data_IF_400320068957
#
_entry.id   IF_400320068957
#
_cell.length_a   1.000
_cell.length_b   1.000
_cell.length_c   1.000
_cell.angle_alpha   90.00
_cell.angle_beta   90.00
_cell.angle_gamma   90.00
#
_symmetry.space_group_name_H-M   'P 1'
#
loop_
_entity.id
_entity.type
_entity.pdbx_description
1 polymer ?
#
# COMPACT_ATOMS: atom_id res chain seq x y z
N UNK A 1 -0.28 13.21 -13.91
CA UNK A 1 -0.40 13.80 -14.28
C UNK A 1 -1.83 14.81 -13.96
N UNK A 2 -2.47 13.96 -14.48
CA UNK A 2 -3.83 14.36 -14.25
C UNK A 2 -3.64 15.20 -12.49
N UNK A 3 -3.75 14.37 -11.74
CA UNK A 3 -3.72 14.83 -9.94
C UNK A 3 -2.85 15.70 -10.28
N UNK A 4 -1.61 16.26 -10.79
CA UNK A 4 -0.64 17.59 -10.18
C UNK A 4 -1.38 18.49 -11.25
N UNK A 5 -2.39 18.57 -12.15
CA UNK A 5 -2.62 19.23 -12.83
C UNK A 5 -4.29 20.20 -13.09
N UNK A 6 -4.92 19.05 -11.95
CA UNK A 6 -6.26 19.21 -11.81
C UNK A 6 -6.42 19.59 -10.37
N UNK A 7 -8.07 20.18 -10.25
CA UNK A 7 -8.14 20.22 -8.79
C UNK A 7 -8.24 18.62 -7.99
N UNK A 8 -7.52 18.34 -6.89
CA UNK A 8 -7.83 17.00 -6.67
C UNK A 8 -9.55 16.30 -6.35
N UNK A 9 -9.69 17.11 -5.71
CA UNK A 9 -10.93 17.07 -4.96
C UNK A 9 -12.43 16.81 -6.62
N UNK A 10 -11.95 17.57 -7.54
CA UNK A 10 -13.23 17.68 -8.25
C UNK A 10 -12.29 15.82 -9.44
N UNK A 11 -10.98 15.75 -9.29
CA UNK A 11 -11.42 14.67 -9.77
C UNK A 11 -11.44 13.48 -9.26
N UNK A 12 -11.32 13.24 -7.90
CA UNK A 12 -12.07 12.24 -6.75
C UNK A 12 -14.01 11.92 -7.14
N UNK A 13 -14.03 13.19 -7.03
CA UNK A 13 -15.59 13.43 -6.91
C UNK A 13 -16.32 12.85 -8.53
N UNK A 14 -15.61 13.22 -9.30
CA UNK A 14 -15.84 12.63 -11.06
C UNK A 14 -15.83 11.24 -10.96
N UNK A 15 -14.39 10.39 -10.85
CA UNK A 15 -14.46 9.19 -10.78
C UNK A 15 -15.09 8.12 -9.69
N UNK A 16 -15.53 8.81 -8.28
CA UNK A 16 -16.51 8.30 -7.78
C UNK A 16 -17.98 8.32 -7.83
N UNK A 17 -18.37 9.10 -8.45
CA UNK A 17 -19.71 9.47 -9.55
C UNK A 17 -19.57 8.13 -10.76
N UNK A 18 -18.63 8.08 -11.27
CA UNK A 18 -18.96 7.40 -12.56
C UNK A 18 -18.60 5.99 -11.79
N UNK A 19 -17.39 5.59 -10.72
CA UNK A 19 -17.66 4.11 -9.98
C UNK A 19 -18.95 3.63 -9.25
N UNK A 20 -19.85 4.84 -8.65
CA UNK A 20 -21.40 4.79 -8.10
C UNK A 20 -21.81 4.54 -9.09
N UNK A 21 -22.53 5.08 -10.32
CA UNK A 21 -23.21 4.77 -11.06
C UNK A 21 -23.00 3.44 -11.80
N UNK A 22 -22.23 2.96 -11.92
CA UNK A 22 -21.82 1.62 -12.59
C UNK A 22 -22.04 0.28 -11.73
N UNK A 23 -21.86 0.76 -10.63
CA UNK A 23 -22.22 0.16 -9.23
C UNK A 23 -23.55 -0.28 -8.60
N UNK A 24 -24.41 0.94 -9.04
CA UNK A 24 -25.79 0.94 -9.09
C UNK A 24 -26.37 -0.17 -10.08
N UNK A 25 -26.18 0.42 -11.37
CA UNK A 25 -26.33 -0.34 -12.65
C UNK A 25 -25.96 -2.11 -12.79
N UNK A 26 -25.38 -2.19 -12.28
CA UNK A 26 -24.40 -3.43 -11.78
C UNK A 26 -25.51 -4.25 -10.85
N UNK A 27 -25.77 -3.30 -9.75
CA UNK A 27 -26.93 -4.18 -8.65
C UNK A 27 -28.42 -4.30 -9.22
N UNK A 28 -28.67 -3.40 -10.27
CA UNK A 28 -30.32 -3.25 -10.99
C UNK A 28 -30.28 -4.55 -12.00
N UNK A 29 -28.72 -4.64 -12.63
CA UNK A 29 -29.19 -5.75 -14.02
C UNK A 29 -28.98 -7.12 -13.48
N UNK A 30 -29.36 -8.02 -14.41
CA UNK A 30 -29.04 -9.10 -14.52
C UNK A 30 -27.49 -9.65 -14.83
N UNK A 31 -26.79 -10.21 -13.85
CA UNK A 31 -25.20 -10.77 -14.57
C UNK A 31 -25.10 -10.50 -16.08
N UNK A 32 -24.54 -9.71 -16.59
CA UNK A 32 -24.58 -10.15 -18.09
C UNK A 32 -23.45 -9.50 -18.45
N UNK A 33 -23.00 -9.64 -20.01
CA UNK A 33 -21.66 -9.11 -20.43
C UNK A 33 -21.66 -7.60 -20.21
N UNK A 34 -22.94 -6.78 -20.12
CA UNK A 34 -22.43 -5.20 -19.83
C UNK A 34 -22.45 -4.70 -18.05
N UNK A 35 -23.32 -5.36 -17.56
CA UNK A 35 -22.98 -6.10 -15.91
C UNK A 35 -21.18 -5.69 -15.74
N UNK A 36 -20.86 -6.75 -16.69
CA UNK A 36 -19.31 -7.26 -16.39
C UNK A 36 -18.24 -5.58 -17.28
N UNK A 37 -18.77 -5.57 -18.08
CA UNK A 37 -18.18 -4.53 -18.57
C UNK A 37 -18.16 -3.10 -17.63
N UNK A 38 -19.40 -3.00 -16.97
CA UNK A 38 -19.74 -1.48 -16.57
C UNK A 38 -18.51 -2.13 -14.86
N UNK A 39 -18.56 -2.96 -14.10
CA UNK A 39 -17.78 -3.70 -13.26
C UNK A 39 -16.26 -2.78 -13.43
N UNK A 40 -15.81 -3.53 -14.78
CA UNK A 40 -14.21 -3.28 -15.40
C UNK A 40 -14.17 -1.78 -15.33
N UNK A 41 -15.22 -1.17 -16.16
CA UNK A 41 -14.67 0.47 -16.05
C UNK A 41 -14.86 1.29 -14.72
N UNK A 42 -15.85 0.45 -13.21
CA UNK A 42 -15.63 1.20 -11.96
C UNK A 42 -14.64 0.48 -11.81
N UNK A 43 -13.82 -0.29 -11.66
CA UNK A 43 -12.13 -0.29 -11.34
C UNK A 43 -11.03 0.32 -11.89
N UNK A 44 -11.28 0.37 -13.67
CA UNK A 44 -10.53 1.83 -14.07
C UNK A 44 -10.62 2.88 -13.43
N UNK A 45 -12.08 3.21 -12.96
CA UNK A 45 -11.78 4.66 -12.27
C UNK A 45 -11.51 4.60 -11.40
N UNK A 46 -11.78 3.67 -10.36
CA UNK A 46 -10.98 3.59 -9.05
C UNK A 46 -9.67 3.27 -8.96
N UNK A 47 -8.78 3.09 -10.03
CA UNK A 47 -7.42 3.20 -10.06
C UNK A 47 -6.80 4.44 -10.40
N UNK A 48 -7.85 4.94 -10.89
CA UNK A 48 -7.58 6.83 -11.54
C UNK A 48 -7.17 7.53 -10.07
N UNK A 49 -8.53 7.20 -9.32
CA UNK A 49 -8.48 8.47 -8.35
C UNK A 49 -7.91 7.92 -7.44
N UNK A 50 -6.94 6.89 -6.89
CA UNK A 50 -6.33 6.63 -5.89
C UNK A 50 -5.00 7.10 -5.78
N UNK A 51 -4.38 8.02 -7.20
CA UNK A 51 -3.44 8.95 -6.51
C UNK A 51 -3.86 9.99 -5.95
N UNK A 52 -5.00 10.23 -6.52
CA UNK A 52 -5.79 11.83 -6.01
C UNK A 52 -6.04 11.57 -4.21
N UNK A 53 -6.62 10.70 -3.61
CA UNK A 53 -6.98 10.40 -2.49
C UNK A 53 -5.52 10.43 -2.09
N UNK A 54 -4.49 9.85 -1.86
CA UNK A 54 -3.14 10.10 -1.22
C UNK A 54 -2.92 11.48 -1.27
N UNK A 55 -2.91 12.25 -2.71
CA UNK A 55 -2.31 13.70 -2.76
C UNK A 55 -3.19 14.33 -1.82
N UNK A 56 -4.53 14.15 -1.59
CA UNK A 56 -4.99 14.74 -0.52
C UNK A 56 -5.20 14.64 0.45
N UNK A 57 -4.77 13.71 1.09
CA UNK A 57 -3.90 13.46 2.42
C UNK A 57 -3.15 14.34 2.65
N UNK A 58 -2.23 14.17 1.66
CA UNK A 58 -1.09 14.91 2.07
C UNK A 58 -1.05 16.51 2.12
N UNK A 59 -1.89 16.73 1.24
CA UNK A 59 -2.82 18.40 1.34
C UNK A 59 -3.12 18.80 2.31
N UNK A 60 -3.83 17.91 2.80
CA UNK A 60 -4.58 18.36 4.22
C UNK A 60 -4.06 18.14 5.72
N UNK A 61 -3.10 17.19 5.56
CA UNK A 61 -1.80 17.28 6.88
C UNK A 61 -0.65 17.66 6.70
N UNK A 62 -0.30 18.71 7.67
CA UNK A 62 0.94 19.44 7.97
C UNK A 62 2.05 17.90 8.11
N UNK A 63 3.52 18.63 8.37
CA UNK A 63 4.10 17.55 8.57
C UNK A 63 4.22 16.78 10.30
N UNK A 64 3.86 17.57 10.98
CA UNK A 64 3.40 16.81 12.15
C UNK A 64 2.42 16.01 12.26
N UNK A 65 1.53 15.97 11.28
CA UNK A 65 -0.37 15.13 11.39
C UNK A 65 -0.18 14.43 10.41
N UNK A 66 0.34 14.41 9.48
CA UNK A 66 0.57 13.56 8.59
C UNK A 66 1.14 11.90 8.45
N UNK A 67 1.78 11.60 9.54
CA UNK A 67 1.66 10.18 9.90
C UNK A 67 0.81 10.02 10.29
N UNK A 68 -0.10 10.36 11.46
CA UNK A 68 -1.37 10.21 12.24
C UNK A 68 -2.23 9.38 10.94
N UNK A 69 -2.34 10.83 9.90
CA UNK A 69 -3.27 10.92 8.89
C UNK A 69 -3.35 9.49 7.92
N UNK A 70 -2.20 9.02 7.62
CA UNK A 70 -2.09 7.86 6.72
C UNK A 70 -2.30 6.49 7.58
N UNK A 71 -1.95 7.07 9.06
CA UNK A 71 -1.94 5.57 9.49
C UNK A 71 -3.46 5.19 10.15
N UNK A 72 -4.41 6.35 9.82
CA UNK A 72 -5.77 5.97 9.95
C UNK A 72 -6.46 5.82 8.51
N UNK A 73 -5.87 6.34 7.82
CA UNK A 73 -6.24 6.22 6.72
C UNK A 73 -5.61 4.38 6.11
N UNK A 74 -4.61 3.94 6.18
CA UNK A 74 -4.50 2.79 6.77
C UNK A 74 -5.12 1.50 7.19
N UNK A 75 -5.66 2.07 8.96
CA UNK A 75 -6.97 1.50 10.11
C UNK A 75 -7.90 1.20 9.42
N UNK A 76 -8.28 2.50 8.81
CA UNK A 76 -9.86 2.40 7.63
C UNK A 76 -9.98 0.83 6.92
N UNK A 77 -8.63 1.11 6.06
CA UNK A 77 -8.58 0.16 4.71
C UNK A 77 -8.94 -1.00 5.28
N UNK A 78 -7.77 -1.26 6.35
CA UNK A 78 -7.79 -2.61 7.22
C UNK A 78 -9.19 -2.97 7.91
N UNK A 79 -9.81 -2.63 8.47
CA UNK A 79 -11.45 -2.39 8.72
C UNK A 79 -12.01 -2.71 8.04
N UNK A 80 -12.35 -2.41 6.30
CA UNK A 80 -13.00 -2.72 5.26
C UNK A 80 -12.40 -3.96 4.84
N UNK A 81 -11.37 -4.39 4.88
CA UNK A 81 -10.75 -5.92 4.34
C UNK A 81 -11.19 -6.98 5.19
N UNK A 82 -11.27 -6.39 6.66
CA UNK A 82 -12.11 -7.86 7.50
C UNK A 82 -13.71 -7.79 7.11
N UNK A 83 -14.28 -6.46 7.18
CA UNK A 83 -15.79 -6.56 6.85
C UNK A 83 -16.17 -7.09 5.80
N UNK A 84 -15.70 -6.68 4.86
CA UNK A 84 -16.04 -7.01 3.13
C UNK A 84 -15.93 -8.31 2.59
N UNK A 85 -15.15 -8.96 3.08
CA UNK A 85 -15.46 -10.58 2.74
C UNK A 85 -16.54 -11.00 3.58
N UNK A 86 -16.90 -11.14 4.70
CA UNK A 86 -17.82 -11.33 5.75
C UNK A 86 -19.08 -10.64 4.65
N UNK A 87 -19.57 -10.06 4.68
CA UNK A 87 -20.32 -9.30 4.04
C UNK A 87 -20.92 -9.85 2.55
N UNK A 88 -19.68 -9.48 1.55
CA UNK A 88 -19.43 -10.08 0.33
C UNK A 88 -19.81 -11.72 0.19
N UNK A 89 -19.26 -12.26 1.70
CA UNK A 89 -19.86 -13.63 1.13
C UNK A 89 -21.32 -14.30 1.88
N UNK A 90 -21.94 -13.69 2.57
CA UNK A 90 -23.20 -13.34 2.88
C UNK A 90 -24.26 -13.21 1.50
N UNK A 91 -23.68 -12.00 0.95
CA UNK A 91 -24.33 -11.57 -0.12
C UNK A 91 -24.16 -12.24 -1.49
N UNK A 92 -23.24 -13.10 -1.71
CA UNK A 92 -22.63 -13.34 -2.97
C UNK A 92 -23.62 -14.30 -3.61
N UNK A 93 -24.12 -15.41 -2.96
CA UNK A 93 -24.91 -16.45 -3.77
C UNK A 93 -26.37 -15.75 -4.04
N UNK A 94 -27.41 -15.35 -3.26
CA UNK A 94 -28.62 -14.95 -3.56
C UNK A 94 -28.77 -13.37 -3.80
N UNK A 95 -27.80 -12.64 -3.45
CA UNK A 95 -28.30 -10.89 -3.27
C UNK A 95 -26.82 -10.35 -4.44
N UNK A 96 -26.68 -10.53 -4.69
CA UNK A 96 -25.36 -10.03 -5.88
C UNK A 96 -25.72 -8.72 -5.72
N UNK A 97 -26.93 -8.74 -6.50
CA UNK A 97 -27.27 -7.58 -6.71
C UNK A 97 -27.12 -6.15 -5.63
N UNK A 98 -27.87 -6.55 -5.08
CA UNK A 98 -27.68 -6.13 -3.28
C UNK A 98 -25.92 -5.73 -3.09
N UNK A 99 -24.91 -6.75 -2.91
CA UNK A 99 -23.57 -6.19 -2.92
C UNK A 99 -23.05 -5.14 -3.72
N UNK A 100 -23.27 -5.10 -4.67
CA UNK A 100 -23.05 -4.01 -5.60
C UNK A 100 -23.89 -2.80 -5.17
N UNK A 101 -25.11 -2.75 -4.97
CA UNK A 101 -25.88 -1.65 -4.50
C UNK A 101 -25.29 -1.04 -3.37
N UNK A 102 -25.03 -1.96 -2.44
CA UNK A 102 -23.90 -1.55 -0.97
C UNK A 102 -23.06 -1.08 -0.92
N UNK A 103 -21.97 -1.53 -2.14
CA UNK A 103 -20.70 -0.74 -2.57
C UNK A 103 -21.08 0.58 -3.48
N UNK A 104 -21.72 0.73 -4.20
CA UNK A 104 -22.36 2.20 -4.36
C UNK A 104 -22.72 3.10 -3.62
N UNK A 105 -23.41 2.70 -2.63
CA UNK A 105 -23.82 3.73 -1.69
C UNK A 105 -23.12 4.06 -0.58
N UNK A 106 -22.37 2.83 -0.06
CA UNK A 106 -20.64 3.56 0.56
C UNK A 106 -20.08 4.30 -0.06
N UNK A 107 -19.41 3.91 -1.28
CA UNK A 107 -18.80 4.87 -2.08
C UNK A 107 -19.36 6.38 -2.13
N UNK A 108 -20.69 6.41 -2.50
CA UNK A 108 -21.35 7.61 -2.89
C UNK A 108 -21.07 8.10 -1.20
N UNK A 109 -21.76 7.47 -0.17
CA UNK A 109 -21.49 8.62 1.14
C UNK A 109 -20.00 8.69 1.45
N UNK A 110 -18.82 8.15 0.98
CA UNK A 110 -17.52 8.42 1.29
C UNK A 110 -17.29 9.94 0.26
N UNK A 111 -17.70 10.27 -0.76
CA UNK A 111 -17.48 11.40 -1.99
C UNK A 111 -18.59 11.98 -1.25
N UNK A 112 -19.65 12.12 -0.97
CA UNK A 112 -20.68 13.12 -0.11
C UNK A 112 -20.03 13.75 1.32
N UNK A 113 -19.24 13.06 2.18
CA UNK A 113 -18.61 13.43 3.25
C UNK A 113 -17.35 14.19 2.52
N UNK A 114 -16.57 14.28 1.37
CA UNK A 114 -15.58 14.58 0.94
C UNK A 114 -16.24 16.35 0.57
N UNK A 115 -17.31 16.26 -0.41
CA UNK A 115 -17.91 16.94 -0.79
C UNK A 115 -18.16 17.95 -0.17
N UNK A 116 -18.57 17.44 1.13
CA UNK A 116 -19.44 18.98 2.47
C UNK A 116 -18.17 19.20 2.94
N UNK A 117 -17.38 18.34 3.85
CA UNK A 117 -16.24 18.85 4.51
C UNK A 117 -14.95 18.81 4.15
N UNK A 118 -14.78 18.53 2.62
CA UNK A 118 -13.11 18.99 2.12
C UNK A 118 -13.57 20.20 1.61
N UNK A 119 -13.00 21.28 2.45
CA UNK A 119 -12.66 22.55 1.36
C UNK A 119 -12.56 22.46 0.02
N UNK A 120 -12.23 23.37 -0.83
CA UNK A 120 -11.58 23.76 -1.84
C UNK A 120 -10.24 24.01 -1.65
N UNK A 121 -9.59 23.17 -1.71
CA UNK A 121 -8.12 23.78 -1.14
C UNK A 121 -8.13 23.99 -2.68
N UNK A 122 -8.40 26.06 -3.06
CA UNK A 122 -7.49 26.51 -3.97
C UNK A 122 -5.70 25.91 -3.77
N UNK A 123 -5.03 25.40 -4.68
CA UNK A 123 -3.34 25.35 -3.72
C UNK A 123 -3.05 26.63 -3.89
N UNK A 124 -3.43 27.54 -2.64
CA UNK A 124 -2.64 28.60 -2.15
C UNK A 124 -1.49 27.58 -2.03
N UNK A 125 -0.52 28.56 -2.35
CA UNK A 125 1.01 28.26 -2.41
C UNK A 125 1.31 28.25 -0.92
N UNK A 126 1.21 27.05 0.25
CA UNK A 126 1.39 26.94 1.56
C UNK A 126 2.89 27.25 1.57
N UNK A 127 2.55 28.00 2.86
CA UNK A 127 4.43 28.53 2.76
C UNK A 127 5.44 27.11 2.96
N UNK A 128 5.70 26.94 1.71
CA UNK A 128 6.96 25.98 1.52
C UNK A 128 7.45 25.56 2.86
N UNK A 129 7.62 24.52 3.95
CA UNK A 129 8.55 23.98 4.92
C UNK A 129 9.54 24.27 3.68
N UNK A 130 10.82 24.19 4.35
CA UNK A 130 12.37 24.57 4.47
C UNK A 130 12.38 23.84 3.80
N UNK A 131 11.39 21.96 3.27
CA UNK A 131 12.26 21.03 2.49
C UNK A 131 11.26 20.95 1.52
N UNK A 132 10.22 21.52 1.13
CA UNK A 132 8.88 21.73 -0.03
C UNK A 132 9.16 22.75 -1.50
N UNK A 133 10.43 21.90 -1.75
CA UNK A 133 10.96 22.52 -3.03
C UNK A 133 9.95 22.77 -4.35
N UNK A 134 9.60 23.98 -4.91
CA UNK A 134 8.91 24.32 -5.86
C UNK A 134 9.37 24.52 -7.23
N UNK A 135 9.76 23.09 -8.16
CA UNK A 135 10.11 22.78 -9.17
C UNK A 135 9.25 23.39 -10.51
N UNK A 136 8.29 23.62 -10.70
CA UNK A 136 7.71 24.36 -11.85
C UNK A 136 8.53 24.07 -13.50
N UNK A 137 7.65 23.22 -14.16
CA UNK A 137 8.52 22.41 -15.61
C UNK A 137 9.92 22.13 -15.26
N UNK A 138 9.71 21.06 -14.35
CA UNK A 138 11.11 20.35 -14.93
C UNK A 138 10.11 19.05 -15.01
N UNK A 139 11.63 18.01 -15.68
CA UNK A 139 11.15 16.61 -16.12
C UNK A 139 11.59 15.77 -15.04
N UNK A 140 10.51 14.93 -14.91
CA UNK A 140 9.83 13.85 -13.46
C UNK A 140 11.96 13.21 -13.23
N UNK A 141 12.07 12.75 -14.67
CA UNK A 141 13.39 11.83 -14.49
C UNK A 141 14.17 12.83 -13.98
N UNK A 142 14.46 13.91 -14.49
CA UNK A 142 15.84 14.95 -14.16
C UNK A 142 15.43 15.28 -12.19
N UNK A 143 14.73 14.94 -12.04
CA UNK A 143 14.06 15.18 -10.22
C UNK A 143 14.98 13.84 -9.66
N UNK A 144 14.39 12.97 -10.52
CA UNK A 144 14.32 11.15 -10.00
C UNK A 144 16.36 11.61 -10.03
N UNK A 145 17.07 11.60 -11.13
CA UNK A 145 18.19 11.81 -11.33
C UNK A 145 18.92 12.33 -10.24
N UNK A 146 18.59 13.58 -9.93
CA UNK A 146 19.28 14.64 -8.68
C UNK A 146 18.87 14.44 -7.48
N UNK A 147 17.90 13.17 -7.18
CA UNK A 147 17.33 13.26 -5.88
C UNK A 147 18.07 11.44 -5.96
N UNK A 148 18.83 10.71 -6.09
CA UNK A 148 19.12 9.36 -5.99
C UNK A 148 18.58 8.32 -5.50
N UNK A 149 18.59 8.90 -4.00
CA UNK A 149 18.02 7.95 -3.04
C UNK A 149 16.29 7.60 -3.41
N UNK A 150 15.69 8.56 -4.17
CA UNK A 150 14.56 8.34 -4.43
C UNK A 150 14.30 6.88 -5.71
N UNK A 151 15.31 7.12 -6.78
CA UNK A 151 15.48 5.83 -7.48
C UNK A 151 16.01 4.42 -6.68
N UNK A 152 16.74 4.71 -5.70
CA UNK A 152 16.87 3.59 -4.78
C UNK A 152 15.67 2.64 -4.35
N UNK A 153 14.78 3.97 -3.86
CA UNK A 153 13.47 4.05 -2.89
C UNK A 153 13.08 2.83 -4.32
N UNK A 154 12.31 3.50 -5.50
CA UNK A 154 12.19 2.60 -6.16
C UNK A 154 11.98 1.15 -6.24
N UNK A 155 13.53 0.95 -6.44
CA UNK A 155 13.97 -0.60 -6.62
C UNK A 155 13.58 -0.69 -4.73
N UNK A 156 13.49 -0.16 -4.05
CA UNK A 156 13.38 -1.12 -2.62
C UNK A 156 11.80 -1.45 -2.72
N UNK A 157 11.17 -0.32 -2.91
CA UNK A 157 9.38 -0.80 -3.30
C UNK A 157 9.19 -2.15 -4.62
N UNK A 158 10.04 -2.15 -5.21
CA UNK A 158 10.17 -2.97 -6.33
C UNK A 158 10.21 -4.16 -6.24
N UNK A 159 11.62 -4.43 -5.12
CA UNK A 159 11.70 -5.73 -4.91
C UNK A 159 10.88 -6.16 -3.32
N UNK A 160 10.65 -4.79 -2.62
CA UNK A 160 9.69 -5.71 -1.38
C UNK A 160 8.32 -5.88 -2.42
N UNK A 161 7.81 -5.44 -2.79
CA UNK A 161 6.35 -5.78 -3.87
C UNK A 161 5.88 -7.15 -4.35
N UNK A 162 7.64 -7.44 -4.70
CA UNK A 162 7.70 -8.91 -5.32
C UNK A 162 7.80 -9.85 -4.33
N UNK A 163 8.32 -9.49 -3.18
CA UNK A 163 8.07 -10.46 -1.63
C UNK A 163 6.79 -10.51 -0.88
N UNK A 164 6.11 -9.23 -1.42
CA UNK A 164 5.02 -9.35 -0.82
C UNK A 164 4.12 -9.37 -1.30
N UNK A 165 3.72 -9.64 -3.02
CA UNK A 165 3.01 -10.47 -3.79
C UNK A 165 3.03 -11.69 -3.11
N UNK A 166 3.95 -12.44 -2.38
CA UNK A 166 3.66 -14.07 -1.67
C UNK A 166 2.93 -14.03 -0.91
N UNK A 167 2.29 -13.29 -0.51
CA UNK A 167 1.64 -13.65 0.73
C UNK A 167 0.16 -14.11 -0.02
N UNK A 168 -0.01 -13.00 -1.09
CA UNK A 168 -1.43 -13.50 -1.37
C UNK A 168 -1.14 -14.66 -2.86
N UNK A 169 -0.08 -14.89 -3.60
CA UNK A 169 -0.36 -15.48 -4.36
C UNK A 169 0.80 -16.92 -3.95
N UNK A 170 1.78 -17.04 -3.57
CA UNK A 170 2.98 -18.36 -2.81
C UNK A 170 2.24 -18.63 -1.53
N UNK A 171 1.87 -17.97 -0.64
CA UNK A 171 1.23 -18.75 0.66
C UNK A 171 -0.08 -19.31 0.49
N UNK A 172 -1.33 -19.16 -0.52
CA UNK A 172 -2.28 -19.88 -0.11
C UNK A 172 -2.41 -20.61 -1.57
N UNK A 173 -1.36 -21.06 -2.48
CA UNK A 173 -0.96 -22.82 -2.59
C UNK A 173 0.12 -23.37 -2.07
N UNK A 174 0.96 -22.87 -1.40
CA UNK A 174 1.33 -23.92 -0.26
C UNK A 174 0.52 -24.63 0.45
N UNK A 175 -0.18 -23.46 1.28
CA UNK A 175 -1.67 -24.25 2.13
C UNK A 175 -2.01 -25.19 1.51
N UNK A 176 -2.75 -24.68 0.51
CA UNK A 176 -3.27 -26.11 -0.26
C UNK A 176 -3.12 -27.20 -0.46
N UNK A 177 -1.52 -27.05 -0.87
CA UNK A 177 -0.28 -28.17 -1.47
C UNK A 177 -0.47 -29.06 0.39
N UNK A 178 -0.21 -28.16 1.43
CA UNK A 178 0.20 -28.90 2.52
C UNK A 178 -0.66 -30.08 3.00
N UNK A 179 -2.10 -28.78 2.84
CA UNK A 179 -3.19 -29.37 4.14
C UNK A 179 -4.92 -29.69 3.28
N UNK A 180 -4.47 -29.37 1.73
CA UNK A 180 -5.43 -30.09 0.89
C UNK A 180 -6.89 -29.18 1.11
N UNK A 181 -8.25 -29.79 1.45
CA UNK A 181 -9.46 -28.78 1.34
C UNK A 181 -9.09 -27.89 2.47
N UNK A 182 -8.57 -27.88 3.42
CA UNK A 182 -8.12 -27.32 4.64
C UNK A 182 -7.18 -26.24 4.64
N UNK A 183 -6.43 -26.44 3.40
CA UNK A 183 -5.83 -24.91 2.80
C UNK A 183 -6.28 -23.40 3.06
N UNK A 184 -7.59 -23.82 2.51
CA UNK A 184 -8.06 -22.11 2.45
C UNK A 184 -8.67 -21.51 3.59
N UNK A 185 -9.11 -22.45 4.34
CA UNK A 185 -9.67 -22.27 6.05
C UNK A 185 -8.22 -21.44 6.61
N UNK A 186 -7.50 -22.28 6.46
CA UNK A 186 -6.36 -21.67 7.52
C UNK A 186 -5.49 -20.75 6.44
N UNK A 187 -5.03 -20.77 5.26
CA UNK A 187 -4.97 -19.21 4.97
C UNK A 187 -6.08 -17.62 5.32
N UNK A 188 -7.38 -18.09 5.23
CA UNK A 188 -8.58 -17.24 5.44
C UNK A 188 -7.87 -17.28 7.06
N UNK A 189 -7.62 -17.55 8.00
CA UNK A 189 -7.36 -17.72 9.68
C UNK A 189 -5.99 -16.94 9.61
N UNK A 190 -5.37 -16.87 8.71
CA UNK A 190 -3.66 -16.37 8.56
C UNK A 190 -4.01 -14.80 8.01
N UNK A 191 -4.91 -14.67 7.62
CA UNK A 191 -5.49 -13.10 6.94
C UNK A 191 -6.32 -12.45 7.96
N UNK A 192 -6.73 -13.26 9.20
CA UNK A 192 -7.98 -12.37 10.08
C UNK A 192 -6.75 -12.45 10.78
N UNK A 193 -5.96 -13.49 10.68
CA UNK A 193 -4.79 -12.98 11.88
C UNK A 193 -3.59 -11.76 11.35
N UNK A 194 -3.72 -11.49 10.07
CA UNK A 194 -2.97 -10.06 9.68
C UNK A 194 -3.95 -8.61 9.90
N UNK A 195 -5.18 -8.87 9.60
CA UNK A 195 -6.07 -7.62 9.71
C UNK A 195 -5.85 -7.59 11.47
N UNK A 196 -6.62 -8.37 12.32
CA UNK A 196 -6.14 -8.25 13.81
C UNK A 196 -5.28 -7.71 14.54
N UNK A 197 -4.04 -7.87 13.62
CA UNK A 197 -2.27 -7.53 14.09
C UNK A 197 -2.53 -6.17 13.63
N UNK A 198 -3.41 -5.42 12.41
CA UNK A 198 -3.40 -3.91 11.97
C UNK A 198 -4.01 -3.52 13.18
N UNK A 199 -5.34 -3.98 13.50
CA UNK A 199 -5.99 -3.07 14.32
C UNK A 199 -5.24 -2.57 15.44
N UNK A 200 -4.73 -3.42 15.91
CA UNK A 200 -4.14 -3.60 17.35
C UNK A 200 -2.93 -3.02 17.35
N UNK A 201 -1.96 -3.20 16.38
CA UNK A 201 -0.12 -2.62 16.24
C UNK A 201 -0.09 -1.54 15.45
N UNK A 202 -1.19 -1.13 14.72
CA UNK A 202 -1.03 0.55 14.24
C UNK A 202 -1.01 1.34 15.46
N UNK A 203 -2.05 1.59 16.11
CA UNK A 203 -1.79 2.60 17.23
C UNK A 203 -0.45 2.66 18.01
N UNK A 204 -0.27 1.75 18.25
CA UNK A 204 0.91 0.96 19.45
C UNK A 204 2.10 1.50 18.86
N UNK A 205 2.37 1.41 17.57
CA UNK A 205 3.43 1.49 16.95
C UNK A 205 3.61 2.57 16.37
N UNK A 206 2.52 3.73 16.21
CA UNK A 206 2.53 5.19 15.40
C UNK A 206 3.13 5.62 16.68
N UNK A 207 2.64 5.69 17.85
CA UNK A 207 3.56 6.05 19.09
C UNK A 207 4.81 6.50 19.51
N UNK A 208 5.51 5.41 19.22
CA UNK A 208 6.56 5.34 19.30
C UNK A 208 7.30 5.24 17.46
N UNK A 209 6.97 5.02 16.91
CA UNK A 209 7.74 5.16 15.40
C UNK A 209 7.54 6.82 15.19
N UNK A 210 6.76 7.70 15.56
CA UNK A 210 6.92 9.30 14.97
C UNK A 210 8.05 9.41 15.91
N UNK A 211 8.90 8.92 16.44
CA UNK A 211 10.35 8.98 16.93
C UNK A 211 11.98 8.17 15.97
N UNK A 212 11.24 7.78 15.34
CA UNK A 212 12.04 7.11 14.25
C UNK A 212 11.85 7.76 12.47
N UNK A 213 13.21 7.99 11.75
CA UNK A 213 12.73 8.99 10.79
C UNK A 213 12.73 7.54 10.12
N UNK A 214 11.84 7.95 8.57
CA UNK A 214 11.00 6.90 7.92
C UNK A 214 11.60 5.71 7.17
N UNK A 215 13.43 6.56 6.88
CA UNK A 215 13.76 5.10 6.17
C UNK A 215 14.21 3.94 6.74
N UNK A 216 14.51 4.52 8.37
CA UNK A 216 14.53 3.13 9.10
C UNK A 216 13.22 2.26 9.81
N UNK A 217 11.90 3.27 9.27
CA UNK A 217 10.91 2.61 9.42
C UNK A 217 10.84 1.66 8.03
N UNK A 218 11.10 2.14 6.71
CA UNK A 218 11.22 0.90 5.86
C UNK A 218 12.51 0.08 5.85
N UNK A 219 13.41 -0.04 6.40
CA UNK A 219 14.10 -0.60 6.73
C UNK A 219 13.87 -2.04 7.75
N UNK A 220 13.48 -1.33 8.73
CA UNK A 220 12.60 -2.58 9.85
C UNK A 220 11.46 -3.26 9.34
N UNK A 221 10.80 -2.19 8.89
CA UNK A 221 9.24 -2.92 7.78
C UNK A 221 9.43 -3.97 6.57
N UNK A 222 10.42 -3.46 6.06
CA UNK A 222 10.74 -4.42 4.81
C UNK A 222 11.73 -5.83 5.95
N UNK A 223 12.55 -5.15 6.37
CA UNK A 223 13.31 -6.54 7.23
C UNK A 223 11.71 -7.95 8.20
N UNK A 224 10.87 -6.94 8.24
CA UNK A 224 10.03 -7.91 9.48
C UNK A 224 9.48 -8.87 8.41
N UNK A 225 9.31 -8.17 7.46
CA UNK A 225 7.87 -8.62 6.27
C UNK A 225 8.79 -9.62 5.48
N UNK A 226 10.40 -9.81 5.32
CA UNK A 226 11.20 -10.89 4.59
C UNK A 226 11.50 -11.97 5.72
N UNK A 227 11.21 -11.62 7.08
CA UNK A 227 11.76 -12.63 7.80
C UNK A 227 10.53 -13.37 7.95
N UNK A 228 9.47 -12.86 8.15
CA UNK A 228 7.67 -13.34 8.08
C UNK A 228 7.57 -14.17 7.52
N UNK A 229 7.75 -14.07 5.58
CA UNK A 229 7.33 -14.65 5.28
C UNK A 229 8.24 -15.81 4.62
N UNK A 230 9.34 -14.97 4.49
CA UNK A 230 10.55 -16.32 4.29
C UNK A 230 10.83 -17.28 5.29
N UNK A 231 10.47 -16.97 6.31
CA UNK A 231 10.31 -18.18 7.33
C UNK A 231 9.19 -19.58 7.64
N UNK A 232 8.42 -19.28 6.45
CA UNK A 232 7.70 -20.24 6.27
C UNK A 232 8.10 -21.27 5.55
N UNK A 233 9.27 -21.48 5.25
CA UNK A 233 10.26 -21.75 4.65
C UNK A 233 10.10 -23.34 5.88
N UNK A 234 10.35 -22.87 6.93
CA UNK A 234 11.54 -23.55 8.39
C UNK A 234 10.48 -24.19 9.02
N UNK A 235 9.01 -23.89 9.18
CA UNK A 235 7.93 -23.60 9.67
C UNK A 235 6.70 -24.83 9.13
N UNK A 236 6.88 -25.56 8.05
CA UNK A 236 6.61 -26.84 7.34
C UNK A 236 5.97 -27.92 8.18
N UNK A 237 4.13 -27.90 8.62
CA UNK A 237 3.83 -28.42 9.72
C UNK A 237 3.57 -28.03 10.48
N UNK A 238 4.08 -27.30 11.33
CA UNK A 238 3.80 -26.46 12.51
C UNK A 238 3.01 -25.57 12.55
N UNK A 239 1.61 -25.30 12.56
CA UNK A 239 0.62 -24.51 12.30
C UNK A 239 0.63 -23.50 13.47
N UNK A 240 1.03 -23.37 14.65
CA UNK A 240 1.21 -22.54 15.62
C UNK A 240 2.69 -21.33 15.00
N UNK A 241 3.24 -22.07 14.70
CA UNK A 241 4.33 -20.75 13.99
C UNK A 241 3.98 -20.23 12.62
N UNK A 242 2.84 -20.68 11.64
CA UNK A 242 2.66 -19.85 10.85
C UNK A 242 1.82 -18.58 11.18
N UNK A 243 1.14 -18.33 12.40
CA UNK A 243 0.28 -17.51 13.26
C UNK A 243 1.58 -16.58 13.68
N UNK A 244 2.87 -16.88 14.50
CA UNK A 244 3.68 -16.35 14.97
C UNK A 244 4.55 -15.67 13.87
N UNK A 245 5.06 -16.43 12.20
CA UNK A 245 5.16 -15.59 11.62
C UNK A 245 4.20 -14.54 10.48
N UNK A 246 3.18 -14.60 10.59
CA UNK A 246 2.29 -14.09 10.84
C UNK A 246 2.21 -12.61 11.12
N UNK A 247 1.94 -12.85 12.29
CA UNK A 247 2.51 -11.41 13.18
C UNK A 247 3.62 -10.43 13.24
N UNK A 248 4.66 -11.03 12.78
CA UNK A 248 6.08 -10.85 12.89
C UNK A 248 5.72 -9.81 11.24
N UNK A 249 5.32 -10.85 10.12
CA UNK A 249 5.11 -10.08 8.61
C UNK A 249 4.12 -8.66 8.61
N UNK A 250 2.97 -9.18 10.01
CA UNK A 250 1.76 -7.73 9.75
C UNK A 250 2.74 -6.92 10.77
N UNK A 251 3.42 -6.50 11.06
CA UNK A 251 4.12 -5.83 12.48
C UNK A 251 5.37 -5.11 11.28
N UNK A 252 5.92 -6.09 10.30
CA UNK A 252 6.79 -5.14 9.56
C UNK A 252 5.64 -4.20 8.54
N UNK A 253 4.50 -4.42 7.97
CA UNK A 253 3.68 -4.23 6.93
C UNK A 253 3.29 -2.77 7.78
N UNK A 254 2.97 -2.75 9.32
CA UNK A 254 2.80 -1.28 9.93
C UNK A 254 3.71 -0.51 9.79
N UNK A 255 4.65 -1.11 10.08
CA UNK A 255 6.42 -0.21 10.11
C UNK A 255 6.24 0.59 8.92
N UNK A 256 6.48 -0.76 7.58
CA UNK A 256 6.29 -0.46 6.15
C UNK A 256 5.32 0.91 5.53
N UNK A 257 4.12 1.04 6.17
CA UNK A 257 3.28 1.63 5.76
C UNK A 257 3.08 3.16 6.29
N UNK A 258 3.43 3.12 7.72
CA UNK A 258 3.97 4.41 8.56
C UNK A 258 5.36 4.95 7.90
N UNK A 259 6.37 4.03 7.42
CA UNK A 259 7.71 4.83 6.73
C UNK A 259 7.57 5.28 5.24
N UNK A 260 6.52 4.96 3.94
CA UNK A 260 6.98 4.67 2.64
C UNK A 260 6.02 6.46 2.37
N UNK A 261 4.86 6.36 2.67
CA UNK A 261 4.26 7.94 2.49
C UNK A 261 4.50 8.94 2.93
N UNK A 262 4.97 8.87 4.09
CA UNK A 262 5.89 10.15 4.63
C UNK A 262 7.47 10.49 3.97
N UNK A 263 7.94 8.97 4.03
CA UNK A 263 9.59 9.18 3.10
C UNK A 263 9.26 10.22 1.76
N UNK A 264 8.10 9.91 0.81
CA UNK A 264 7.91 10.36 -0.51
C UNK A 264 7.33 11.56 0.00
N UNK A 265 6.69 11.86 0.83
CA UNK A 265 6.29 13.59 0.66
C UNK A 265 6.77 14.54 1.52
N UNK A 266 8.20 14.18 2.19
CA UNK A 266 8.75 15.07 2.73
C UNK A 266 10.43 15.13 1.54
N UNK A 267 10.34 14.44 0.64
CA UNK A 267 11.76 14.25 -0.25
C UNK A 267 11.61 14.45 -1.63
N UNK A 268 10.26 14.48 -1.73
CA UNK A 268 9.56 15.35 -3.43
C UNK A 268 9.26 16.58 -2.99
N UNK A 269 9.17 17.18 -4.27
CA UNK A 269 8.78 18.46 -4.77
C UNK A 269 7.20 18.39 -5.12
N UNK A 270 6.18 18.91 -3.94
CA UNK A 270 4.82 18.88 -3.27
C UNK A 270 3.82 19.26 -5.63
N UNK A 271 4.93 19.27 -6.70
CA UNK A 271 4.55 19.58 -7.88
C UNK A 271 4.45 18.53 -8.69
N UNK A 272 5.96 17.42 -8.26
CA UNK A 272 6.30 15.81 -8.39
C UNK A 272 5.77 14.93 -8.22
N UNK A 273 4.71 15.29 -6.76
CA UNK A 273 4.79 13.93 -5.93
C UNK A 273 3.64 12.93 -6.73
N UNK A 274 2.72 13.46 -7.76
CA UNK A 274 1.98 12.34 -8.37
C UNK A 274 2.65 11.82 -9.56
N UNK A 275 3.22 12.30 -10.18
CA UNK A 275 4.20 11.55 -11.18
C UNK A 275 4.96 10.50 -10.71
N UNK A 276 5.85 10.82 -9.38
CA UNK A 276 6.63 10.16 -8.90
C UNK A 276 6.17 8.76 -7.93
N UNK A 277 4.89 9.60 -7.55
CA UNK A 277 4.10 8.14 -6.62
C UNK A 277 3.78 6.89 -7.69
N UNK A 278 2.87 7.58 -9.07
CA UNK A 278 2.95 6.54 -10.03
C UNK A 278 3.75 5.86 -10.69
N UNK A 279 4.64 6.39 -10.72
CA UNK A 279 6.38 5.84 -11.58
C UNK A 279 6.79 4.52 -10.42
N UNK A 280 6.47 5.01 -8.89
CA UNK A 280 6.61 4.45 -8.08
C UNK A 280 5.97 2.37 -8.17
N UNK A 281 4.65 3.32 -8.31
CA UNK A 281 3.25 2.33 -8.08
C UNK A 281 3.67 1.52 -9.78
N UNK A 282 4.07 1.96 -10.09
CA UNK A 282 3.86 1.04 -11.86
C UNK A 282 5.16 0.17 -11.84
N UNK A 283 6.26 0.75 -11.12
CA UNK A 283 7.52 -0.23 -10.76
C UNK A 283 7.50 -1.38 -9.72
N UNK A 284 6.64 -1.33 -8.97
CA UNK A 284 6.17 -1.76 -7.70
C UNK A 284 5.25 -3.08 -8.40
N UNK A 285 4.26 -2.75 -9.21
CA UNK A 285 3.53 -3.96 -9.61
C UNK A 285 4.22 -4.43 -10.75
N UNK A 286 4.92 -3.99 -11.97
CA UNK A 286 5.69 -4.79 -12.87
C UNK A 286 6.39 -5.74 -12.24
N UNK A 287 7.17 -5.49 -10.94
CA UNK A 287 8.32 -6.38 -10.02
C UNK A 287 7.16 -7.26 -9.48
N UNK A 288 5.96 -7.32 -9.22
CA UNK A 288 5.30 -7.63 -8.48
C UNK A 288 4.59 -8.85 -8.95
N UNK A 289 4.03 -8.64 -10.47
CA UNK A 289 3.64 -9.56 -11.42
C UNK A 289 4.59 -10.36 -12.07
N UNK A 290 6.00 -9.82 -12.11
CA UNK A 290 7.21 -10.49 -12.81
C UNK A 290 7.50 -11.50 -11.61
N UNK A 291 7.62 -11.29 -10.68
CA UNK A 291 7.59 -11.93 -9.55
C UNK A 291 6.93 -13.17 -8.99
N UNK A 292 5.26 -13.20 -9.30
CA UNK A 292 4.58 -14.18 -9.56
C UNK A 292 5.33 -14.95 -10.65
N UNK A 293 5.10 -14.44 -11.63
CA UNK A 293 5.97 -15.41 -12.92
C UNK A 293 6.85 -16.24 -12.56
N UNK A 294 7.63 -15.60 -12.03
CA UNK A 294 9.00 -16.34 -11.77
C UNK A 294 8.95 -17.41 -10.41
N UNK A 295 8.28 -17.01 -9.54
CA UNK A 295 8.09 -17.65 -8.21
C UNK A 295 6.91 -18.93 -8.85
N UNK A 296 6.16 -18.89 -9.76
CA UNK A 296 5.20 -19.94 -9.86
C UNK A 296 6.20 -20.99 -11.13
N UNK A 297 7.08 -20.77 -12.03
CA UNK A 297 7.67 -21.27 -12.65
C UNK A 297 9.22 -22.33 -11.93
N UNK A 298 9.48 -21.41 -10.38
CA UNK A 298 10.45 -21.79 -9.12
C UNK A 298 9.64 -23.23 -9.24
N UNK A 299 7.91 -23.13 -8.47
CA UNK A 299 7.06 -23.87 -8.04
C UNK A 299 7.23 -24.91 -8.68
N UNK A 300 6.77 -24.92 -9.94
CA UNK A 300 6.36 -25.93 -10.68
C UNK A 300 7.62 -27.01 -11.45
N UNK A 301 8.64 -25.96 -11.20
CA UNK A 301 10.32 -26.77 -11.86
C UNK A 301 10.69 -27.62 -10.32
N UNK A 302 10.78 -26.72 -9.22
CA UNK A 302 11.34 -27.63 -7.99
C UNK A 302 11.04 -27.27 -6.57
N UNK A 303 9.72 -26.72 -6.76
CA UNK A 303 8.55 -27.51 -5.44
C UNK A 303 8.86 -25.89 -4.58
N UNK A 304 7.97 -25.77 -3.82
CA UNK A 304 7.70 -25.14 -3.24
C UNK A 304 9.09 -24.27 -1.62
N UNK A 305 9.66 -25.68 -1.59
CA UNK A 305 11.19 -25.09 -0.92
C UNK A 305 11.85 -24.22 -1.44
N UNK A 306 12.25 -24.52 -2.88
CA UNK A 306 13.18 -23.48 -3.86
C UNK A 306 12.22 -22.36 -3.71
N UNK A 307 11.03 -22.26 -3.94
CA UNK A 307 10.45 -20.80 -4.44
C UNK A 307 10.55 -19.89 -2.57
N UNK A 308 10.47 -20.50 -1.59
CA UNK A 308 10.51 -19.90 -0.66
C UNK A 308 11.85 -19.14 -0.19
N UNK A 309 12.97 -20.41 -0.90
CA UNK A 309 14.27 -19.88 -0.62
C UNK A 309 14.57 -18.68 -1.69
N UNK A 310 14.05 -18.54 -3.39
CA UNK A 310 13.99 -17.49 -3.99
C UNK A 310 13.19 -16.30 -3.30
N UNK A 311 12.17 -16.43 -2.38
CA UNK A 311 11.62 -15.42 -2.08
C UNK A 311 12.30 -14.79 -1.10
N UNK A 312 13.63 -15.87 -0.20
CA UNK A 312 14.31 -14.65 1.06
C UNK A 312 15.16 -14.56 0.07
N UNK A 313 15.99 -15.02 -1.06
CA UNK A 313 16.97 -14.22 -2.00
C UNK A 313 16.50 -12.94 -2.50
N UNK A 314 15.37 -12.36 -2.63
CA UNK A 314 14.91 -11.46 -3.41
C UNK A 314 14.76 -10.16 -2.08
N UNK A 315 14.29 -10.78 -0.71
CA UNK A 315 13.98 -10.33 0.45
C UNK A 315 15.55 -9.51 0.75
N UNK A 316 17.07 -10.42 0.69
CA UNK A 316 18.27 -10.01 1.53
C UNK A 316 18.68 -8.90 0.20
N UNK A 317 18.41 -9.02 -0.97
CA UNK A 317 18.75 -8.07 -2.05
C UNK A 317 17.74 -6.72 -1.83
N UNK A 318 15.89 -6.69 -1.27
CA UNK A 318 15.52 -5.63 -0.88
C UNK A 318 15.63 -5.19 0.17
N UNK A 319 16.98 -6.14 1.02
CA UNK A 319 17.30 -5.05 2.67
C UNK A 319 18.95 -4.75 2.24
N UNK A 320 19.52 -5.14 1.60
CA UNK A 320 20.58 -4.86 0.78
C UNK A 320 20.25 -3.17 0.41
N UNK A 321 19.58 -3.22 -0.61
CA UNK A 321 18.86 -1.62 -1.41
C UNK A 321 18.22 -0.65 -0.23
N UNK A 322 17.58 -0.92 0.72
CA UNK A 322 16.84 -0.27 2.06
C UNK A 322 18.01 -0.20 2.81
N UNK A 323 18.96 -0.73 3.10
CA UNK A 323 20.43 -0.26 3.67
C UNK A 323 21.19 0.68 3.11
N UNK A 324 21.50 0.58 1.53
CA UNK A 324 21.99 1.81 0.64
C UNK A 324 21.50 2.85 0.89
N UNK A 325 20.06 2.54 0.38
CA UNK A 325 18.93 3.96 0.54
C UNK A 325 19.11 5.03 1.92
N UNK A 326 18.97 4.22 3.28
CA UNK A 326 19.47 4.70 4.69
C UNK A 326 20.82 5.52 4.44
N UNK A 327 21.39 5.23 4.23
CA UNK A 327 23.24 5.86 3.78
C UNK A 327 23.42 7.11 2.93
N UNK A 328 22.37 6.90 1.56
CA UNK A 328 22.47 7.69 0.73
C UNK A 328 21.21 8.95 1.36
N UNK A 329 20.36 8.78 1.66
CA UNK A 329 19.23 9.14 2.25
C UNK A 329 19.74 10.22 3.26
N UNK A 330 20.68 9.63 4.22
CA UNK A 330 21.20 10.63 5.13
C UNK A 330 22.12 11.65 4.91
N UNK A 331 23.00 11.24 3.66
CA UNK A 331 24.05 12.56 2.71
C UNK A 331 23.27 13.14 2.01
N UNK A 332 21.93 13.14 1.21
CA UNK A 332 21.53 14.09 0.83
C UNK A 332 20.17 14.54 1.39
N UNK A 333 19.91 14.09 2.67
CA UNK A 333 18.29 14.68 3.42
C UNK A 333 19.37 14.94 4.43
N UNK A 334 20.16 15.29 5.31
CA UNK A 334 20.93 15.46 6.36
C UNK A 334 19.71 16.35 7.26
N UNK A 335 19.40 17.49 7.21
CA UNK A 335 18.64 17.72 7.75
C UNK A 335 17.62 17.53 8.31
N UNK A 336 16.82 16.21 7.87
CA UNK A 336 15.72 15.57 8.31
C UNK A 336 16.26 14.83 9.43
N UNK A 337 17.40 14.71 9.32
CA UNK A 337 18.37 13.56 10.66
C UNK A 337 18.36 14.44 12.19
N UNK A 338 18.95 15.84 11.63
CA UNK A 338 18.89 16.87 12.41
C UNK A 338 17.93 17.47 13.41
N UNK A 339 16.90 17.41 12.75
CA UNK A 339 15.56 17.80 13.59
C UNK A 339 14.78 16.54 14.05
N UNK A 340 14.81 15.42 14.02
CA UNK A 340 14.76 14.54 14.59
C UNK A 340 15.80 14.00 15.78
N UNK A 341 16.68 13.99 15.44
CA UNK A 341 17.83 13.90 16.68
C UNK A 341 17.21 14.99 17.94
N UNK A 342 17.40 16.28 17.70
CA UNK A 342 16.59 17.43 18.46
C UNK A 342 15.57 17.39 19.07
N UNK A 343 14.42 16.61 18.44
CA UNK A 343 13.54 16.58 18.94
C UNK A 343 13.37 15.15 20.14
N UNK A 344 14.45 14.07 19.73
CA UNK A 344 14.56 13.10 20.86
C UNK A 344 15.34 13.27 22.20
N UNK A 345 15.76 14.40 22.25
CA UNK A 345 16.91 14.75 23.66
C UNK A 345 15.81 15.94 24.31
N UNK A 346 15.10 16.70 23.76
CA UNK A 346 13.65 17.72 24.77
C UNK A 346 12.67 17.26 25.27
#
# INVERSE_FOLDING_TARGET
KLADTMNRKKIIVCCDMVTVISYIICGLLPLSGYSIALFYLAGVFATIEGPSYDALVADLSDSESREKAYSLQYLGMNLGLVLSPTIAGFLFENYLGLAFIITGIATFSSTLLIILFVKQLRVEKKKVSEYEEKRENEHVFKILWERRPILIYALVAGFGALVYAQFNYLLPLNMETLYGAKGAAIFGMLTSTNALVVIIATPIITTFAGRIIDVRKILIGESLIILGLSGYRFVQGIMPLYFVLMVIFTVGEVFNTLGNQPYMTRRMPSTHWGRVNSFIYTVSGAFSAWGNILIGKIVDNSGYDRAWLAVGAFGVATIVLAVTLNIMDKKQFYLLYEKKEGKAEG
#
